data_IF_406509346621
#
_entry.id   IF_406509346621
#
_cell.length_a   1.000
_cell.length_b   1.000
_cell.length_c   1.000
_cell.angle_alpha   90.00
_cell.angle_beta   90.00
_cell.angle_gamma   90.00
#
_symmetry.space_group_name_H-M   'P 1'
#
loop_
_entity.id
_entity.type
_entity.pdbx_description
1 polymer ?
#
# COMPACT_ATOMS: atom_id res chain seq x y z
N UNK A 1 -7.65 4.44 -1.69
CA UNK A 1 -7.09 3.45 -0.68
C UNK A 1 -5.52 3.85 -0.70
N UNK A 2 -4.42 4.51 -0.03
CA UNK A 2 -3.05 4.42 -0.56
C UNK A 2 -2.35 3.58 -0.34
N UNK A 3 -1.03 3.41 -0.71
CA UNK A 3 -0.37 2.18 -1.14
C UNK A 3 0.84 2.59 0.35
N UNK A 4 2.39 2.51 -0.04
CA UNK A 4 3.01 1.82 1.48
C UNK A 4 4.16 3.00 0.51
N UNK A 5 5.52 3.51 1.08
CA UNK A 5 4.79 4.40 2.41
C UNK A 5 3.77 6.02 2.54
N UNK A 6 3.15 5.23 1.69
CA UNK A 6 2.13 6.72 1.49
C UNK A 6 0.70 7.18 2.78
N UNK A 7 0.21 7.74 2.66
CA UNK A 7 -0.73 8.02 3.75
C UNK A 7 -2.09 8.70 2.42
N UNK A 8 -3.01 9.28 3.20
CA UNK A 8 -3.97 10.14 2.43
C UNK A 8 -3.63 11.54 1.88
N UNK A 9 -2.90 11.90 2.11
CA UNK A 9 -2.20 13.39 1.43
C UNK A 9 -1.81 12.72 0.35
N UNK A 10 -1.29 11.76 -0.30
CA UNK A 10 -1.04 11.64 -1.71
C UNK A 10 -2.04 11.55 -2.79
N UNK A 11 -3.32 11.14 -2.52
CA UNK A 11 -4.18 11.97 -3.36
C UNK A 11 -4.81 13.03 -3.39
N UNK A 12 -3.83 14.09 -2.63
CA UNK A 12 -4.02 15.72 -3.00
C UNK A 12 -4.48 16.09 -4.51
N UNK A 13 -3.89 15.81 -5.15
CA UNK A 13 -3.77 16.21 -6.40
C UNK A 13 -5.26 15.96 -7.14
N UNK A 14 -5.47 14.15 -7.10
CA UNK A 14 -6.67 13.89 -7.43
C UNK A 14 -7.69 14.15 -6.93
N UNK A 15 -7.83 14.47 -6.07
CA UNK A 15 -9.33 14.92 -5.30
C UNK A 15 -9.70 15.93 -5.73
N UNK A 16 -9.19 17.30 -6.19
CA UNK A 16 -9.43 18.39 -6.66
C UNK A 16 -10.48 18.21 -7.73
N UNK A 17 -9.81 17.66 -8.97
CA UNK A 17 -10.63 17.33 -9.94
C UNK A 17 -12.09 16.16 -9.51
N UNK A 18 -11.91 15.37 -9.28
CA UNK A 18 -13.14 14.24 -8.78
C UNK A 18 -14.10 15.06 -8.43
N UNK A 19 -13.97 15.68 -7.05
CA UNK A 19 -14.78 17.14 -6.53
C UNK A 19 -15.35 17.94 -7.90
N UNK A 20 -14.42 18.46 -8.58
CA UNK A 20 -15.29 19.08 -9.21
C UNK A 20 -16.16 18.86 -10.45
N UNK A 21 -15.68 17.24 -10.59
CA UNK A 21 -16.93 16.46 -11.82
C UNK A 21 -18.18 15.84 -11.07
N UNK A 22 -17.80 16.21 -9.55
CA UNK A 22 -19.00 16.24 -8.37
C UNK A 22 -19.27 14.41 -7.82
N UNK A 23 -18.02 14.10 -7.64
CA UNK A 23 -17.82 13.27 -6.52
C UNK A 23 -17.58 13.34 -5.34
N UNK A 24 -18.66 13.13 -4.38
CA UNK A 24 -17.68 12.97 -2.77
C UNK A 24 -16.51 12.01 -2.48
N UNK A 25 -15.87 12.60 -2.55
CA UNK A 25 -14.55 11.98 -2.10
C UNK A 25 -14.01 11.67 -0.55
N UNK A 26 -14.12 10.49 -0.49
CA UNK A 26 -13.89 9.75 1.06
C UNK A 26 -12.28 9.30 0.90
N UNK A 27 -11.18 9.75 1.61
CA UNK A 27 -10.02 9.59 1.74
C UNK A 27 -9.42 9.17 2.94
N UNK A 28 -9.59 7.70 3.62
CA UNK A 28 -8.91 7.29 4.80
C UNK A 28 -7.52 7.22 4.58
N UNK A 29 -6.74 7.58 6.24
CA UNK A 29 -5.59 6.82 6.62
C UNK A 29 -5.81 5.36 6.58
N UNK A 30 -5.55 4.75 6.14
CA UNK A 30 -5.61 3.18 6.06
C UNK A 30 -5.21 2.60 7.32
N UNK A 31 -5.72 1.23 8.18
CA UNK A 31 -5.08 0.69 9.39
C UNK A 31 -3.78 0.74 9.39
N UNK A 32 -3.10 0.98 10.08
CA UNK A 32 -1.21 1.54 10.62
C UNK A 32 -0.73 2.54 10.14
N UNK A 33 -1.84 3.62 9.48
CA UNK A 33 -1.03 5.10 9.06
C UNK A 33 -1.74 5.83 9.66
N UNK A 34 -0.79 7.05 9.48
CA UNK A 34 -1.96 8.53 10.51
C UNK A 34 -1.64 8.21 11.80
N UNK A 35 -3.21 9.14 11.66
CA UNK A 35 -3.87 8.77 13.16
C UNK A 35 -4.96 7.78 13.04
N UNK A 36 -4.98 6.79 12.14
CA UNK A 36 -5.70 5.88 12.52
C UNK A 36 -5.42 4.82 13.51
N UNK A 37 -6.00 3.69 13.55
CA UNK A 37 -5.73 2.93 14.95
C UNK A 37 -4.31 1.72 14.47
N UNK A 38 -3.57 1.58 15.32
CA UNK A 38 -2.53 1.09 14.69
C UNK A 38 -2.39 -0.34 15.92
N UNK A 39 -3.17 -1.51 15.66
CA UNK A 39 -3.09 -2.49 16.21
C UNK A 39 -1.84 -3.66 16.32
N UNK A 40 -1.49 -3.57 17.64
CA UNK A 40 0.39 -4.23 17.48
C UNK A 40 0.27 -5.95 17.12
N UNK A 41 -0.85 -6.47 17.17
CA UNK A 41 -1.07 -7.80 16.76
C UNK A 41 -0.97 -7.44 15.29
N UNK A 42 -0.02 -8.80 14.23
CA UNK A 42 -0.01 -8.52 12.55
C UNK A 42 -1.15 -8.95 12.20
N UNK A 43 -2.05 -10.00 13.00
CA UNK A 43 -3.27 -10.49 12.32
C UNK A 43 -4.53 -9.41 12.32
N UNK A 44 -4.56 -7.65 13.22
CA UNK A 44 -4.99 -7.24 12.98
C UNK A 44 -5.22 -6.71 11.24
N UNK A 45 -4.27 -6.87 10.72
CA UNK A 45 -3.67 -6.51 9.14
C UNK A 45 -3.97 -7.28 7.90
N UNK A 46 -4.91 -8.35 8.47
CA UNK A 46 -4.82 -9.29 7.37
C UNK A 46 -6.43 -8.89 6.35
N UNK A 47 -6.43 -9.51 5.00
CA UNK A 47 -7.68 -8.73 4.01
C UNK A 47 -8.85 -8.63 4.96
N UNK A 48 -9.39 -9.41 5.58
CA UNK A 48 -10.51 -9.19 6.03
C UNK A 48 -10.59 -8.00 6.76
N UNK A 49 -9.81 -7.35 7.91
CA UNK A 49 -9.80 -6.77 9.09
C UNK A 49 -9.55 -5.07 7.96
N UNK A 50 -8.80 -5.46 6.43
CA UNK A 50 -8.19 -4.26 5.84
C UNK A 50 -9.55 -3.82 5.06
N UNK A 51 -10.65 -4.89 4.57
CA UNK A 51 -11.53 -4.61 3.77
C UNK A 51 -12.90 -4.13 4.90
N UNK A 52 -12.71 -5.19 5.82
CA UNK A 52 -13.64 -4.57 6.81
C UNK A 52 -13.98 -3.55 7.30
N UNK A 53 -12.55 -2.17 7.25
CA UNK A 53 -12.45 -0.89 7.65
C UNK A 53 -13.19 -0.02 6.58
N UNK A 54 -13.32 -0.17 5.03
CA UNK A 54 -13.79 -0.21 4.38
C UNK A 54 -15.58 -0.32 4.37
N UNK A 55 -15.90 -1.14 4.58
CA UNK A 55 -17.19 -1.37 5.22
C UNK A 55 -17.69 -0.37 6.28
N UNK A 56 -17.41 -0.79 6.97
CA UNK A 56 -17.30 0.38 8.67
C UNK A 56 -17.57 1.78 8.01
N UNK A 57 -16.35 2.19 7.31
CA UNK A 57 -16.27 3.73 7.02
C UNK A 57 -17.48 3.92 6.13
N UNK A 58 -17.95 2.96 5.41
CA UNK A 58 -19.35 3.22 4.29
C UNK A 58 -20.68 3.33 5.13
N UNK A 59 -21.11 2.37 6.31
CA UNK A 59 -22.00 2.75 7.29
C UNK A 59 -21.71 3.93 8.45
N UNK A 60 -20.60 4.16 8.69
CA UNK A 60 -20.76 5.55 9.83
C UNK A 60 -20.94 6.28 8.56
N UNK A 61 -20.47 6.50 7.24
CA UNK A 61 -20.81 7.61 6.93
C UNK A 61 -22.40 7.39 5.95
N UNK A 62 -23.42 6.25 6.27
CA UNK A 62 -24.40 5.72 5.80
C UNK A 62 -24.70 5.29 4.45
N UNK A 63 -23.44 5.25 3.98
CA UNK A 63 -23.05 5.62 1.89
C UNK A 63 -23.27 3.51 1.58
N UNK A 64 -24.46 3.09 1.10
CA UNK A 64 -24.79 1.95 0.71
C UNK A 64 -22.86 1.51 -0.15
N UNK A 65 -23.55 2.04 -1.05
CA UNK A 65 -21.69 1.64 -2.59
C UNK A 65 -21.30 2.72 -2.63
N UNK A 66 -20.11 2.26 -3.20
CA UNK A 66 -19.04 3.23 -3.36
C UNK A 66 -17.96 3.00 -4.76
N UNK A 67 -17.66 3.89 -5.23
CA UNK A 67 -16.19 3.86 -6.06
C UNK A 67 -15.26 3.64 -5.21
N UNK A 68 -14.26 2.59 -5.48
CA UNK A 68 -13.08 2.61 -5.25
C UNK A 68 -11.90 2.57 -5.67
N UNK A 69 -10.90 3.91 -5.23
CA UNK A 69 -9.65 3.72 -6.15
C UNK A 69 -8.39 3.40 -5.07
N UNK A 70 -7.41 2.30 -5.51
CA UNK A 70 -6.68 2.23 -4.74
C UNK A 70 -5.40 2.16 -5.75
N UNK A 71 -4.16 2.32 -4.14
CA UNK A 71 -2.81 2.84 -5.24
C UNK A 71 -1.98 1.54 -4.69
N UNK A 72 -1.33 0.72 -5.65
CA UNK A 72 0.15 -0.09 -4.54
C UNK A 72 -0.77 -1.31 -3.53
N UNK A 73 -0.21 -0.65 -2.18
CA UNK A 73 -1.37 -1.91 -1.27
C UNK A 73 -2.40 -1.55 -0.84
N UNK A 74 -3.05 -0.19 -1.45
CA UNK A 74 -4.23 0.67 -1.11
C UNK A 74 -4.78 -0.55 -2.55
N UNK A 75 -4.23 -0.73 -3.54
CA UNK A 75 -5.07 -1.72 -4.67
C UNK A 75 -4.79 -2.94 -4.63
N UNK A 76 -4.33 -3.45 -3.58
CA UNK A 76 -4.71 -5.31 -3.17
C UNK A 76 -5.80 -5.04 -2.07
N UNK A 77 -5.64 -3.98 -1.23
CA UNK A 77 -6.97 -3.96 -0.27
C UNK A 77 -8.49 -3.82 -1.28
N UNK A 78 -8.62 -2.53 -2.43
CA UNK A 78 -9.97 -2.78 -3.11
C UNK A 78 -10.03 -3.52 -4.17
N UNK A 79 -9.04 -4.47 -4.81
CA UNK A 79 -8.94 -5.30 -5.35
C UNK A 79 -9.97 -6.90 -4.58
N UNK A 80 -9.53 -6.96 -3.12
CA UNK A 80 -9.78 -7.89 -2.24
C UNK A 80 -11.47 -7.36 -1.45
N UNK A 81 -11.75 -6.31 -1.48
CA UNK A 81 -12.68 -5.56 -1.02
C UNK A 81 -14.01 -5.87 -2.19
N UNK A 82 -13.13 -5.83 -3.53
CA UNK A 82 -14.64 -5.93 -4.28
C UNK A 82 -15.08 -7.32 -5.03
N UNK A 83 -13.90 -8.36 -4.34
CA UNK A 83 -14.18 -9.88 -4.18
C UNK A 83 -14.90 -10.32 -3.16
N UNK A 84 -14.76 -9.82 -2.05
CA UNK A 84 -15.62 -9.86 -0.96
C UNK A 84 -16.51 -9.18 -0.28
N UNK A 85 -16.90 -8.15 -0.72
CA UNK A 85 -18.23 -7.45 -0.60
C UNK A 85 -18.37 -6.73 -2.31
N UNK A 86 -19.13 -7.31 -2.71
CA UNK A 86 -19.43 -6.73 -4.80
C UNK A 86 -20.96 -6.31 -4.08
N UNK A 87 -22.10 -6.34 -3.71
CA UNK A 87 -22.98 -5.68 -3.42
C UNK A 87 -22.20 -3.97 -2.77
N UNK A 88 -21.06 -3.88 -2.27
CA UNK A 88 -20.60 -2.60 -1.61
C UNK A 88 -19.43 -1.47 -2.44
N UNK A 89 -19.26 -2.44 -4.19
CA UNK A 89 -18.76 -1.91 -5.10
C UNK A 89 -19.91 -1.19 -6.19
N UNK A 90 -19.75 -0.40 -6.77
CA UNK A 90 -20.06 0.19 -7.63
C UNK A 90 -18.95 0.62 -8.76
N UNK A 91 -17.50 0.55 -8.86
CA UNK A 91 -16.53 0.63 -9.11
C UNK A 91 -15.37 0.21 -8.60
N UNK A 92 -14.52 -0.01 -9.72
CA UNK A 92 -12.86 -0.07 -9.06
C UNK A 92 -11.99 0.39 -10.11
N UNK A 93 -10.97 1.77 -9.70
CA UNK A 93 -9.61 2.11 -10.10
C UNK A 93 -8.76 2.02 -9.22
N UNK A 94 -7.77 0.78 -9.98
CA UNK A 94 -6.60 0.52 -9.53
C UNK A 94 -5.47 1.03 -10.33
N UNK A 95 -4.27 1.76 -9.34
CA UNK A 95 -3.21 1.91 -10.15
C UNK A 95 -1.93 1.14 -9.82
N UNK A 96 -1.02 0.94 -10.06
CA UNK A 96 0.41 0.31 -9.94
C UNK A 96 -0.04 -1.71 -9.85
N UNK A 97 -0.83 -1.51 -9.16
CA UNK A 97 -0.99 -3.26 -8.82
C UNK A 97 -1.88 -3.70 -9.78
N UNK A 98 -2.36 -5.15 -10.64
CA UNK A 98 -3.16 -5.03 -11.84
C UNK A 98 -3.56 -6.68 -10.32
N UNK A 99 -4.64 -6.70 -10.84
CA UNK A 99 -5.66 -7.84 -10.05
C UNK A 99 -4.39 -9.57 -10.03
N UNK A 100 -4.52 -9.76 -8.99
CA UNK A 100 -3.90 -11.40 -9.01
C UNK A 100 -4.17 -12.11 -8.16
N UNK A 101 -5.20 -13.28 -8.35
CA UNK A 101 -5.65 -14.54 -7.80
C UNK A 101 -4.79 -14.86 -6.85
N UNK A 102 -5.41 -15.25 -5.79
CA UNK A 102 -4.48 -15.68 -4.23
C UNK A 102 -3.66 -16.94 -5.13
N UNK A 103 -2.02 -16.09 -4.35
CA UNK A 103 -0.94 -17.34 -4.70
C UNK A 103 -1.40 -18.57 -3.76
N UNK A 104 -1.02 -20.02 -4.64
CA UNK A 104 -1.16 -21.13 -4.21
C UNK A 104 -0.07 -21.42 -3.14
N UNK A 105 0.88 -20.96 -2.95
CA UNK A 105 2.50 -21.02 -2.36
C UNK A 105 2.40 -19.95 -1.48
N UNK A 106 3.62 -19.77 -0.31
CA UNK A 106 3.61 -18.90 0.48
C UNK A 106 4.14 -17.49 -0.44
N UNK A 107 3.58 -16.78 -0.42
CA UNK A 107 4.07 -15.45 -1.67
C UNK A 107 5.65 -15.00 -0.89
N UNK A 108 5.84 -14.72 -0.18
CA UNK A 108 6.91 -14.71 1.00
C UNK A 108 8.12 -15.23 0.48
N UNK A 109 7.93 -16.63 0.54
CA UNK A 109 9.14 -17.48 -0.40
C UNK A 109 9.09 -17.56 -1.79
N UNK A 110 7.97 -17.02 -2.09
CA UNK A 110 8.26 -17.01 -4.09
C UNK A 110 9.12 -16.13 -4.03
N UNK A 111 8.96 -14.60 -3.48
CA UNK A 111 9.54 -13.35 -3.93
C UNK A 111 11.21 -13.52 -3.26
N UNK A 112 10.97 -14.54 -2.05
CA UNK A 112 12.58 -15.05 -1.97
C UNK A 112 13.40 -15.66 -2.58
N UNK A 113 12.99 -16.32 -3.63
CA UNK A 113 13.76 -17.20 -4.31
C UNK A 113 13.72 -17.06 -5.69
N UNK A 114 12.97 -15.65 -5.85
CA UNK A 114 12.74 -15.26 -7.36
C UNK A 114 13.86 -13.85 -7.35
N UNK A 115 13.58 -12.89 -5.88
CA UNK A 115 14.16 -11.53 -5.59
C UNK A 115 15.51 -11.31 -4.84
N UNK A 116 15.16 -12.56 -3.76
CA UNK A 116 16.52 -12.46 -3.07
C UNK A 116 16.22 -12.11 -1.24
N UNK A 117 16.69 -12.21 -0.64
CA UNK A 117 16.09 -11.58 0.91
C UNK A 117 16.30 -9.93 1.15
N UNK A 118 17.09 -9.40 0.19
CA UNK A 118 17.00 -7.85 0.68
C UNK A 118 15.74 -7.53 -0.51
N UNK A 119 14.51 -7.72 -1.07
CA UNK A 119 13.43 -7.65 -1.55
C UNK A 119 12.74 -7.26 -0.30
N UNK A 120 12.32 -6.08 -0.59
CA UNK A 120 12.02 -5.09 0.49
C UNK A 120 10.73 -5.34 1.27
N UNK A 121 9.70 -6.63 0.39
CA UNK A 121 8.61 -7.14 1.10
C UNK A 121 9.32 -8.03 1.55
N UNK A 122 10.51 -9.18 1.50
CA UNK A 122 10.85 -10.31 1.92
C UNK A 122 11.63 -9.81 3.06
N UNK A 123 12.42 -8.85 3.24
CA UNK A 123 13.17 -8.02 4.38
C UNK A 123 12.43 -7.36 5.31
N UNK A 124 11.06 -6.99 5.51
CA UNK A 124 10.27 -6.68 6.46
C UNK A 124 9.68 -8.04 6.80
N UNK A 125 9.20 -8.95 6.23
CA UNK A 125 8.57 -10.08 6.60
C UNK A 125 9.35 -10.79 7.69
N UNK A 126 10.76 -10.90 7.03
CA UNK A 126 11.95 -12.38 7.60
C UNK A 126 12.53 -10.99 8.73
N UNK A 127 12.52 -10.03 8.55
CA UNK A 127 13.30 -9.43 9.51
C UNK A 127 12.31 -7.87 10.21
N UNK A 128 10.82 -8.34 11.12
CA UNK A 128 10.23 -7.49 11.56
C UNK A 128 11.12 -6.35 12.61
N UNK A 129 10.94 -4.74 12.23
CA UNK A 129 11.26 -4.02 13.07
C UNK A 129 12.46 -3.14 12.43
N UNK A 130 13.62 -4.05 12.05
CA UNK A 130 14.84 -3.77 11.56
C UNK A 130 14.97 -2.56 10.32
N UNK A 131 13.48 -2.46 9.51
CA UNK A 131 13.48 -1.39 8.36
C UNK A 131 12.83 -0.56 9.17
N UNK A 132 11.40 -0.87 10.08
CA UNK A 132 11.69 0.37 10.55
C UNK A 132 12.47 1.50 11.44
N UNK A 133 13.47 0.82 12.61
CA UNK A 133 13.91 1.21 13.13
C UNK A 133 15.62 2.15 12.09
N UNK A 134 15.81 1.75 11.20
CA UNK A 134 16.26 2.18 10.17
C UNK A 134 16.12 3.44 10.05
N UNK A 135 14.59 3.29 9.08
CA UNK A 135 13.83 4.64 8.67
C UNK A 135 13.19 6.19 9.66
N UNK A 136 13.33 5.29 10.94
CA UNK A 136 12.81 6.37 11.77
C UNK A 136 14.41 7.31 12.40
N UNK A 137 15.79 6.89 11.46
CA UNK A 137 16.80 7.31 12.13
C UNK A 137 16.83 9.26 11.36
N UNK A 138 15.76 9.25 10.13
CA UNK A 138 16.18 10.04 8.96
C UNK A 138 14.76 9.34 7.94
N UNK A 139 14.12 10.01 8.50
CA UNK A 139 12.19 9.58 7.89
C UNK A 139 12.43 10.35 6.65
N UNK A 140 12.94 11.74 6.69
CA UNK A 140 12.87 12.94 5.05
C UNK A 140 14.01 11.90 4.34
N UNK A 141 15.10 11.96 4.82
CA UNK A 141 16.01 11.23 4.09
C UNK A 141 15.34 9.95 3.37
N UNK A 142 14.85 8.94 3.65
CA UNK A 142 14.95 7.39 3.18
C UNK A 142 13.33 8.12 2.40
N UNK A 143 12.62 9.04 2.50
CA UNK A 143 11.67 9.37 1.35
C UNK A 143 12.26 10.00 0.35
N UNK A 144 12.82 10.71 0.70
CA UNK A 144 13.54 12.05 -0.45
C UNK A 144 14.53 11.03 -1.02
N UNK A 145 15.26 9.82 -1.31
CA UNK A 145 15.85 8.72 -1.15
C UNK A 145 14.89 7.74 -2.30
N UNK A 146 13.76 7.35 -2.23
CA UNK A 146 12.67 6.58 -2.29
C UNK A 146 11.90 7.34 -3.62
N UNK A 147 11.55 8.68 -3.82
CA UNK A 147 10.57 9.72 -4.15
C UNK A 147 11.85 10.49 -5.55
N UNK A 148 12.70 11.08 -5.18
CA UNK A 148 13.68 11.65 -5.74
C UNK A 148 14.59 10.69 -6.54
N UNK A 149 14.83 9.51 -6.63
CA UNK A 149 15.83 9.14 -7.27
C UNK A 149 15.52 8.74 -9.32
N UNK A 150 16.23 9.31 -9.52
CA UNK A 150 16.60 9.20 -10.92
C UNK A 150 16.84 8.04 -11.41
N UNK A 151 17.09 7.16 -10.54
CA UNK A 151 17.89 5.84 -11.01
C UNK A 151 16.04 5.10 -12.12
N UNK A 152 14.87 5.58 -11.93
CA UNK A 152 13.85 5.10 -12.28
C UNK A 152 13.98 5.36 -13.97
N UNK A 153 15.28 6.54 -14.20
CA UNK A 153 15.27 6.74 -15.66
C UNK A 153 16.32 6.30 -16.42
N UNK A 154 17.20 5.47 -15.81
CA UNK A 154 18.65 4.99 -15.89
C UNK A 154 17.88 3.17 -16.24
N UNK A 155 18.26 2.67 -17.28
CA UNK A 155 18.37 1.50 -17.46
C UNK A 155 19.10 0.30 -16.39
N UNK A 156 18.60 0.13 -15.36
CA UNK A 156 18.92 -0.77 -14.41
C UNK A 156 19.90 -1.67 -14.61
N UNK A 157 21.34 -1.84 -14.26
CA UNK A 157 21.81 -3.23 -14.60
C UNK A 157 20.89 -3.85 -13.53
N UNK A 158 20.82 -5.28 -13.85
CA UNK A 158 20.18 -6.67 -13.26
C UNK A 158 21.00 -6.79 -12.09
N UNK A 159 22.07 -6.52 -11.82
CA UNK A 159 23.09 -6.54 -10.90
C UNK A 159 22.25 -5.47 -9.74
N UNK A 160 22.53 -4.48 -10.02
CA UNK A 160 21.94 -2.89 -8.84
C UNK A 160 20.53 -3.13 -8.60
N UNK A 161 19.62 -3.70 -9.58
CA UNK A 161 18.01 -3.93 -8.89
C UNK A 161 18.42 -5.12 -7.70
N UNK A 162 18.94 -6.13 -7.57
CA UNK A 162 18.83 -7.29 -7.25
C UNK A 162 19.82 -7.28 -5.83
N UNK A 163 20.21 -6.10 -5.29
CA UNK A 163 21.47 -5.92 -4.37
C UNK A 163 21.01 -4.69 -3.45
N UNK A 164 20.03 -3.72 -3.43
CA UNK A 164 19.92 -2.38 -3.27
C UNK A 164 18.87 -2.52 -1.85
N UNK A 165 19.26 -3.27 -0.50
CA UNK A 165 18.58 -3.33 0.45
C UNK A 165 17.89 -1.71 0.78
N UNK A 166 16.51 -1.93 1.14
CA UNK A 166 15.71 -0.51 0.76
C UNK A 166 15.94 0.34 1.97
N UNK A 167 16.98 -0.68 3.33
CA UNK A 167 17.95 -0.21 4.57
C UNK A 167 18.63 1.15 4.06
N UNK A 168 19.53 0.98 2.81
CA UNK A 168 20.17 2.07 2.53
C UNK A 168 19.79 3.33 1.72
N UNK A 169 18.74 3.30 1.73
CA UNK A 169 17.78 4.83 1.59
C UNK A 169 17.85 5.25 2.56
N UNK A 170 17.83 4.76 3.50
CA UNK A 170 18.04 5.75 4.82
C UNK A 170 19.24 6.59 5.44
N UNK A 171 20.07 5.74 4.85
CA UNK A 171 21.60 5.83 5.02
C UNK A 171 22.23 7.41 4.20
#
# INVERSE_FOLDING_TARGET
>A
CHGWPEHAYSWRHQIPALVEAGYHCIVPNQRGYGASSKPGDANAYDIHHLTGDLNGLLDTLAIERAAFVGHDWGAIVVWNHALLNPDRVVAVANLSVPFMARAQSDPVATWEQMLGQEFYIVHFNRQPGVAAAAFEKNPRRFLSNLYRTTQWLEPASNSEIAGSSIIHMAE
#
